data_IF_647170444395
#
_entry.id   IF_647170444395
#
_cell.length_a   1.000
_cell.length_b   1.000
_cell.length_c   1.000
_cell.angle_alpha   90.00
_cell.angle_beta   90.00
_cell.angle_gamma   90.00
#
_symmetry.space_group_name_H-M   'P 1'
#
loop_
_entity.id
_entity.type
_entity.pdbx_description
1 polymer ?
#
# COMPACT_ATOMS: atom_id res chain seq x y z
N UNK A 1 34.16 8.28 -8.70
CA UNK A 1 35.03 9.37 -10.01
C UNK A 1 34.24 10.50 -10.34
N UNK A 2 34.66 11.64 -10.34
CA UNK A 2 34.00 13.27 -10.22
C UNK A 2 33.93 13.28 -11.83
N UNK A 3 32.64 14.33 -12.25
CA UNK A 3 32.43 14.13 -14.12
C UNK A 3 33.46 14.95 -14.75
N UNK A 4 34.36 15.58 -13.54
CA UNK A 4 35.81 16.25 -14.20
C UNK A 4 36.79 15.26 -15.00
N UNK A 5 36.75 13.78 -13.94
CA UNK A 5 37.48 13.05 -14.85
C UNK A 5 37.44 11.94 -15.92
N UNK A 6 36.29 12.31 -16.59
CA UNK A 6 35.35 11.36 -17.24
C UNK A 6 36.20 12.10 -18.77
N UNK A 7 37.09 11.56 -19.42
CA UNK A 7 36.70 11.43 -21.16
C UNK A 7 35.88 11.56 -21.87
N UNK A 8 34.89 12.44 -22.15
CA UNK A 8 33.89 13.02 -22.75
C UNK A 8 34.04 12.53 -24.23
N UNK A 9 35.47 12.86 -24.67
CA UNK A 9 35.71 12.22 -26.17
C UNK A 9 35.72 10.84 -26.37
N UNK A 10 36.17 10.38 -25.51
CA UNK A 10 36.42 8.50 -25.71
C UNK A 10 34.82 8.53 -25.43
N UNK A 11 34.12 8.93 -24.24
CA UNK A 11 32.59 8.49 -24.23
C UNK A 11 31.51 8.64 -25.50
N UNK A 12 31.72 9.42 -26.28
CA UNK A 12 31.38 10.46 -27.72
C UNK A 12 31.52 9.35 -28.23
N UNK A 13 33.07 8.72 -28.54
CA UNK A 13 33.08 7.25 -29.45
C UNK A 13 32.00 6.21 -29.04
N UNK A 14 31.80 6.15 -27.94
CA UNK A 14 30.79 4.55 -27.87
C UNK A 14 29.86 4.84 -28.82
N UNK A 15 28.92 3.49 -28.85
CA UNK A 15 27.94 3.56 -29.11
C UNK A 15 26.98 4.15 -28.95
N UNK A 16 26.11 4.17 -29.10
CA UNK A 16 24.68 5.05 -27.99
C UNK A 16 24.01 3.89 -27.32
N UNK A 17 23.97 2.73 -27.66
CA UNK A 17 23.55 2.15 -26.51
C UNK A 17 24.33 1.75 -25.16
N UNK A 18 25.38 2.20 -25.48
CA UNK A 18 26.46 2.00 -24.20
C UNK A 18 26.48 3.40 -23.65
N UNK A 19 26.26 4.10 -24.37
CA UNK A 19 25.97 5.80 -23.64
C UNK A 19 24.97 5.77 -23.04
N UNK A 20 24.10 4.87 -23.36
CA UNK A 20 22.14 5.27 -23.11
C UNK A 20 22.69 4.14 -21.72
N UNK A 21 23.31 3.32 -21.00
CA UNK A 21 23.44 1.96 -20.24
C UNK A 21 24.08 3.12 -19.34
N UNK A 22 25.33 3.64 -19.75
CA UNK A 22 25.90 4.92 -18.49
C UNK A 22 25.44 5.55 -18.32
N UNK A 23 24.26 6.51 -18.90
CA UNK A 23 23.43 7.33 -18.55
C UNK A 23 22.64 6.97 -17.64
N UNK A 24 21.62 5.74 -18.08
CA UNK A 24 20.75 5.14 -17.01
C UNK A 24 21.36 4.78 -15.71
N UNK A 25 22.92 4.52 -15.16
CA UNK A 25 23.32 4.11 -14.10
C UNK A 25 24.05 5.29 -13.62
N UNK A 26 24.19 6.17 -14.49
CA UNK A 26 25.05 7.81 -13.53
C UNK A 26 23.89 8.47 -12.85
N UNK A 27 23.91 9.11 -11.23
CA UNK A 27 23.12 9.86 -10.68
C UNK A 27 23.07 11.18 -11.58
N UNK A 28 21.69 11.72 -11.50
CA UNK A 28 21.67 12.71 -12.29
C UNK A 28 22.43 14.42 -11.99
N UNK A 29 22.62 14.00 -10.81
CA UNK A 29 23.15 15.31 -10.08
C UNK A 29 24.51 15.71 -11.12
N UNK A 30 24.88 14.55 -11.71
CA UNK A 30 25.99 14.50 -12.65
C UNK A 30 25.86 14.55 -14.45
N UNK A 31 24.66 14.67 -14.72
CA UNK A 31 23.81 14.68 -15.77
C UNK A 31 24.45 16.41 -16.46
N UNK A 32 24.44 17.40 -15.82
CA UNK A 32 24.36 18.90 -16.43
C UNK A 32 25.83 19.43 -16.81
N UNK A 33 26.85 18.61 -16.57
CA UNK A 33 28.68 18.30 -16.94
C UNK A 33 28.56 18.16 -18.42
N UNK A 34 27.62 17.02 -18.66
CA UNK A 34 27.35 16.29 -19.97
C UNK A 34 26.58 17.60 -21.21
N UNK A 35 26.30 18.30 -20.63
CA UNK A 35 25.07 19.43 -21.66
C UNK A 35 25.61 20.35 -21.82
N UNK A 36 27.13 20.43 -21.68
CA UNK A 36 28.33 21.55 -22.63
C UNK A 36 29.19 20.12 -23.54
N UNK A 37 28.98 19.23 -23.70
CA UNK A 37 29.13 18.04 -24.73
C UNK A 37 28.41 18.11 -25.82
N UNK A 38 28.71 18.73 -26.85
CA UNK A 38 27.13 18.64 -28.32
C UNK A 38 27.28 16.91 -28.28
N UNK A 39 28.13 16.28 -28.62
CA UNK A 39 27.61 15.22 -29.08
C UNK A 39 26.90 14.07 -28.02
N UNK A 40 27.22 13.94 -26.98
CA UNK A 40 26.14 13.59 -25.83
C UNK A 40 24.98 14.51 -25.48
N UNK A 41 24.98 15.79 -25.76
CA UNK A 41 24.55 16.82 -25.16
C UNK A 41 22.46 16.48 -25.25
N UNK A 42 22.07 15.74 -26.29
CA UNK A 42 20.72 15.53 -26.43
C UNK A 42 20.39 13.97 -25.49
N UNK A 43 21.37 13.27 -25.71
CA UNK A 43 21.16 12.13 -25.04
C UNK A 43 21.25 12.25 -23.17
N UNK A 44 22.45 12.73 -23.03
CA UNK A 44 21.77 13.73 -21.38
C UNK A 44 20.82 14.44 -20.91
N UNK A 45 20.19 15.07 -22.02
CA UNK A 45 19.32 15.94 -21.47
C UNK A 45 18.09 15.48 -21.47
N UNK A 46 17.48 14.32 -22.59
CA UNK A 46 16.78 13.02 -23.02
C UNK A 46 16.68 12.29 -21.56
N UNK A 47 17.82 12.16 -21.49
CA UNK A 47 18.42 11.28 -19.67
C UNK A 47 17.55 12.03 -18.72
N UNK A 48 17.94 13.07 -18.70
CA UNK A 48 17.79 13.93 -17.49
C UNK A 48 16.23 14.49 -17.21
N UNK A 49 15.58 14.90 -18.48
CA UNK A 49 14.57 15.23 -18.11
C UNK A 49 13.43 14.17 -18.57
N UNK A 50 13.90 13.30 -18.76
CA UNK A 50 12.80 11.77 -19.33
C UNK A 50 12.07 11.54 -18.28
N UNK A 51 12.21 12.09 -16.70
CA UNK A 51 11.51 11.87 -15.60
C UNK A 51 11.53 13.14 -14.65
N UNK A 52 10.61 13.98 -14.79
CA UNK A 52 10.28 15.42 -13.78
C UNK A 52 9.79 15.17 -13.34
N UNK A 53 10.00 15.91 -11.95
CA UNK A 53 8.74 15.98 -11.02
C UNK A 53 8.76 17.53 -10.82
N UNK A 54 7.27 17.94 -11.14
CA UNK A 54 7.41 19.89 -10.76
C UNK A 54 6.76 20.17 -9.55
N UNK A 55 7.25 21.04 -8.92
CA UNK A 55 6.35 21.52 -7.76
C UNK A 55 6.40 23.12 -7.55
N UNK A 56 5.33 23.38 -7.13
CA UNK A 56 5.02 24.43 -6.74
C UNK A 56 5.94 25.94 -6.47
N UNK A 57 6.40 24.86 -5.15
CA UNK A 57 7.74 25.25 -4.17
C UNK A 57 8.55 24.79 -3.71
N UNK A 58 10.22 24.84 -3.65
CA UNK A 58 10.81 23.97 -3.72
C UNK A 58 10.53 23.34 -2.16
N UNK A 59 10.32 22.04 -2.06
CA UNK A 59 10.41 21.02 -0.60
C UNK A 59 12.27 20.96 0.24
N UNK A 60 11.51 21.61 1.27
CA UNK A 60 12.61 21.90 2.27
C UNK A 60 13.53 19.82 2.30
N UNK A 61 14.70 19.95 1.69
CA UNK A 61 14.99 18.40 1.96
C UNK A 61 14.65 17.32 0.60
N UNK A 62 14.35 18.13 -0.26
CA UNK A 62 14.01 17.22 -1.59
C UNK A 62 15.43 16.94 -2.14
N UNK A 63 15.46 16.35 -2.86
CA UNK A 63 16.98 15.99 -3.95
C UNK A 63 16.55 16.72 -4.76
N UNK A 64 17.02 17.71 -4.72
CA UNK A 64 17.00 18.77 -6.52
C UNK A 64 17.23 18.62 -7.32
N UNK A 65 17.67 17.71 -7.87
CA UNK A 65 17.93 17.07 -9.31
C UNK A 65 17.09 16.03 -9.93
N UNK A 66 16.07 16.04 -9.30
CA UNK A 66 14.52 15.50 -9.43
C UNK A 66 13.61 16.21 -9.65
N UNK A 67 14.01 17.30 -9.07
CA UNK A 67 12.51 18.42 -8.30
C UNK A 67 13.17 19.56 -9.32
N UNK A 68 11.76 20.17 -10.24
CA UNK A 68 11.56 21.80 -10.39
C UNK A 68 10.80 22.23 -10.02
N UNK A 69 11.15 23.24 -9.41
CA UNK A 69 10.04 24.53 -9.35
C UNK A 69 9.26 24.71 -10.34
N UNK A 70 8.21 25.72 -10.35
CA UNK A 70 7.41 26.16 -11.06
C UNK A 70 8.30 27.41 -12.12
N UNK A 71 8.93 28.21 -11.63
CA UNK A 71 9.72 29.25 -11.60
C UNK A 71 11.18 28.32 -12.90
N UNK A 72 11.49 27.29 -12.41
CA UNK A 72 12.47 26.49 -12.85
C UNK A 72 12.07 25.55 -13.95
N UNK A 73 10.54 25.30 -13.87
CA UNK A 73 10.51 24.35 -15.34
C UNK A 73 9.69 25.40 -16.18
N UNK A 74 9.50 26.38 -16.36
CA UNK A 74 9.07 27.72 -16.84
C UNK A 74 10.60 28.19 -17.89
N UNK A 75 11.29 28.35 -17.12
CA UNK A 75 12.73 28.50 -17.74
C UNK A 75 13.06 27.55 -18.43
N UNK A 76 13.17 26.64 -18.24
CA UNK A 76 13.27 25.16 -18.79
C UNK A 76 12.74 25.11 -20.44
N UNK A 77 11.32 25.47 -19.97
CA UNK A 77 10.28 25.39 -21.44
C UNK A 77 10.29 26.22 -22.24
N UNK A 78 11.31 27.83 -21.63
CA UNK A 78 12.08 28.80 -22.57
C UNK A 78 12.77 28.45 -23.33
N UNK A 79 13.39 27.64 -23.38
CA UNK A 79 14.94 27.12 -23.71
C UNK A 79 14.97 26.28 -24.75
N UNK A 80 15.02 26.89 -25.83
CA UNK A 80 15.29 26.79 -27.72
C UNK A 80 16.09 25.15 -27.56
N UNK A 81 17.21 24.99 -27.02
CA UNK A 81 18.15 23.95 -27.58
C UNK A 81 17.64 22.93 -26.81
N UNK A 82 16.48 22.88 -26.02
CA UNK A 82 15.50 21.36 -25.29
C UNK A 82 14.07 21.37 -25.88
N UNK A 83 13.66 21.88 -26.70
CA UNK A 83 12.10 21.68 -27.30
C UNK A 83 12.36 20.63 -27.79
N UNK A 84 12.84 19.69 -28.56
CA UNK A 84 12.87 18.77 -28.91
C UNK A 84 13.16 17.43 -28.01
N UNK A 85 13.88 17.53 -26.66
CA UNK A 85 14.04 16.87 -25.52
C UNK A 85 12.54 15.86 -25.28
N UNK A 86 13.06 14.49 -25.22
CA UNK A 86 11.76 13.33 -24.89
C UNK A 86 11.04 13.58 -23.71
N UNK A 87 10.10 14.08 -23.69
CA UNK A 87 9.14 13.96 -22.09
C UNK A 87 8.97 12.62 -22.35
N UNK A 88 9.24 11.83 -21.22
CA UNK A 88 8.55 10.58 -21.29
C UNK A 88 7.87 10.16 -19.75
N UNK A 89 7.89 10.92 -18.66
CA UNK A 89 7.18 10.62 -17.61
C UNK A 89 6.85 11.83 -16.28
N UNK A 90 6.00 12.63 -16.17
CA UNK A 90 5.76 13.99 -15.51
C UNK A 90 5.26 13.57 -14.36
N UNK A 91 5.73 14.27 -13.22
CA UNK A 91 4.39 14.47 -12.26
C UNK A 91 4.66 16.27 -11.64
N UNK A 92 3.76 16.82 -11.65
CA UNK A 92 3.21 18.12 -11.04
C UNK A 92 2.26 17.58 -10.05
N UNK A 93 2.86 18.65 -9.24
CA UNK A 93 2.05 18.67 -7.90
C UNK A 93 1.68 20.75 -7.84
N UNK A 94 0.69 20.57 -7.06
CA UNK A 94 -0.15 21.77 -7.81
C UNK A 94 -0.90 22.22 -6.19
N UNK A 95 -0.25 23.63 -5.07
CA UNK A 95 -0.49 23.34 -4.00
C UNK A 95 -2.09 25.02 -3.84
N UNK A 96 -1.78 26.19 -4.60
CA UNK A 96 -2.12 27.55 -4.73
C UNK A 96 -2.52 27.97 -5.60
N UNK A 97 -1.35 27.80 -6.64
CA UNK A 97 -1.63 28.84 -7.92
C UNK A 97 -2.32 27.72 -8.33
N UNK A 98 -2.96 28.03 -9.48
CA UNK A 98 -3.66 27.37 -10.80
C UNK A 98 -2.38 26.75 -11.74
N UNK A 99 -2.80 25.74 -12.57
CA UNK A 99 -1.90 24.70 -13.62
C UNK A 99 -1.70 26.03 -14.49
N UNK A 100 -3.00 26.57 -14.68
CA UNK A 100 -3.09 27.41 -16.00
C UNK A 100 -2.29 28.84 -15.88
N UNK A 101 -1.79 29.36 -14.56
CA UNK A 101 -0.81 30.25 -14.59
C UNK A 101 0.94 30.15 -15.04
N UNK A 102 0.91 28.85 -15.21
CA UNK A 102 2.18 28.63 -15.78
C UNK A 102 2.43 28.96 -17.84
N UNK A 103 3.57 29.78 -17.63
CA UNK A 103 3.75 30.13 -19.18
C UNK A 103 3.08 29.39 -19.91
N UNK A 104 3.12 29.72 -21.23
CA UNK A 104 2.33 29.01 -22.91
C UNK A 104 3.35 28.00 -22.95
N UNK A 105 4.02 28.38 -23.04
CA UNK A 105 5.75 27.28 -23.63
C UNK A 105 5.40 26.26 -22.45
N UNK A 106 5.85 26.21 -21.34
CA UNK A 106 5.65 25.54 -19.71
C UNK A 106 4.16 24.53 -20.08
N UNK A 107 2.66 25.10 -20.78
CA UNK A 107 1.97 24.29 -20.56
C UNK A 107 2.23 23.40 -21.81
N UNK A 108 2.55 23.95 -22.91
CA UNK A 108 3.04 22.81 -23.66
C UNK A 108 3.73 22.57 -23.85
N UNK A 109 5.00 22.39 -22.79
CA UNK A 109 5.52 21.10 -22.51
C UNK A 109 5.33 20.15 -21.64
N UNK A 110 4.05 20.34 -20.75
CA UNK A 110 3.42 19.54 -19.71
C UNK A 110 2.89 18.44 -20.46
N UNK A 111 1.62 19.39 -22.19
CA UNK A 111 1.29 18.40 -22.60
C UNK A 111 1.93 17.49 -23.67
N UNK A 112 3.47 17.56 -23.73
CA UNK A 112 4.05 16.54 -24.56
C UNK A 112 4.85 15.67 -24.00
N UNK A 113 4.59 15.53 -22.68
CA UNK A 113 4.81 14.33 -21.71
C UNK A 113 4.24 13.26 -22.67
N UNK A 114 5.06 12.00 -22.77
CA UNK A 114 4.11 10.69 -23.36
C UNK A 114 2.83 9.87 -21.76
N UNK A 115 3.59 10.48 -20.66
CA UNK A 115 2.54 10.08 -19.53
C UNK A 115 2.58 11.02 -17.92
N UNK A 116 1.98 11.56 -17.69
CA UNK A 116 1.76 12.83 -17.05
C UNK A 116 0.69 12.49 -15.81
N UNK A 117 1.23 12.60 -14.71
CA UNK A 117 0.59 12.17 -13.03
C UNK A 117 0.46 14.38 -12.76
N UNK A 118 -0.94 14.37 -12.20
CA UNK A 118 -1.22 15.58 -12.09
C UNK A 118 -2.18 15.13 -10.41
N UNK A 119 -1.21 16.29 -9.69
CA UNK A 119 -1.34 16.17 -7.70
C UNK A 119 -1.82 17.40 -7.77
N UNK A 120 -3.23 17.53 -7.35
CA UNK A 120 -3.83 18.53 -6.71
C UNK A 120 -4.22 18.71 -5.07
N UNK A 121 -3.56 19.88 -4.49
CA UNK A 121 -3.74 19.78 -2.82
C UNK A 121 -4.37 21.52 -2.76
N UNK A 122 -5.67 21.51 -2.38
CA UNK A 122 -6.67 22.45 -2.25
C UNK A 122 -7.18 22.53 -0.96
N UNK A 123 -6.34 22.33 -0.15
CA UNK A 123 -7.15 22.35 1.55
C UNK A 123 -7.71 23.65 2.29
N UNK A 124 -7.38 24.71 1.34
CA UNK A 124 -7.58 26.04 1.82
C UNK A 124 -8.75 27.03 1.04
N UNK A 125 -9.77 26.28 0.15
CA UNK A 125 -10.56 26.70 -0.75
C UNK A 125 -11.81 26.04 -0.46
N UNK A 126 -12.68 26.76 -0.23
CA UNK A 126 -14.17 26.36 -0.03
C UNK A 126 -14.61 25.95 -1.18
N UNK A 127 -14.21 25.98 -2.30
CA UNK A 127 -14.50 25.10 -3.72
C UNK A 127 -13.40 25.43 -5.14
N UNK A 128 -13.52 24.15 -5.46
CA UNK A 128 -12.82 23.51 -6.53
C UNK A 128 -13.21 24.32 -8.08
N UNK A 129 -12.30 25.32 -8.53
CA UNK A 129 -12.88 25.71 -9.72
C UNK A 129 -12.77 24.36 -11.04
N UNK A 130 -13.38 23.90 -11.43
CA UNK A 130 -13.25 23.50 -12.88
C UNK A 130 -12.29 23.10 -13.46
N UNK A 131 -11.75 24.84 -13.90
CA UNK A 131 -10.71 25.40 -14.07
C UNK A 131 -9.30 24.99 -13.86
N UNK A 132 -9.42 24.61 -12.22
CA UNK A 132 -8.05 24.43 -11.70
C UNK A 132 -7.82 22.93 -11.94
N UNK A 133 -8.18 22.14 -12.20
CA UNK A 133 -7.79 20.74 -12.82
C UNK A 133 -7.43 20.77 -14.38
N UNK A 134 -5.52 20.70 -14.70
CA UNK A 134 -5.66 20.25 -16.22
C UNK A 134 -5.71 18.83 -16.80
N UNK A 135 -6.94 18.76 -18.30
CA UNK A 135 -7.42 18.20 -18.95
C UNK A 135 -6.71 17.63 -19.73
N UNK A 136 -5.08 17.42 -19.26
CA UNK A 136 -4.67 17.38 -20.77
C UNK A 136 -4.57 15.54 -21.15
N UNK A 137 -4.76 15.25 -22.42
CA UNK A 137 -4.98 14.23 -23.02
C UNK A 137 -3.74 13.08 -22.75
N UNK A 138 -2.55 13.41 -21.91
CA UNK A 138 -1.26 12.25 -21.25
C UNK A 138 -1.33 12.46 -20.43
N UNK A 139 -2.56 13.05 -19.54
CA UNK A 139 -2.83 12.67 -18.07
C UNK A 139 -3.84 11.25 -17.60
N UNK A 140 -2.72 10.37 -17.42
CA UNK A 140 -2.93 9.35 -17.00
C UNK A 140 -3.25 8.87 -15.50
N UNK A 141 -2.88 9.86 -14.95
CA UNK A 141 -2.88 9.23 -12.81
C UNK A 141 -2.95 10.64 -12.56
N UNK A 142 -4.45 11.22 -11.77
CA UNK A 142 -5.04 12.68 -11.26
C UNK A 142 -5.50 11.97 -9.62
N UNK A 143 -4.33 12.78 -8.54
CA UNK A 143 -4.89 12.61 -7.29
C UNK A 143 -5.51 14.58 -7.11
N UNK A 144 -5.97 14.73 -6.50
CA UNK A 144 -7.22 15.88 -5.98
C UNK A 144 -7.62 15.47 -4.47
N UNK A 145 -6.89 16.45 -4.04
CA UNK A 145 -7.42 16.88 -2.43
C UNK A 145 -7.87 17.79 -1.97
N UNK A 146 -9.32 17.75 -1.83
CA UNK A 146 -9.87 19.28 -1.76
C UNK A 146 -10.85 19.08 -0.31
N UNK A 147 -11.61 20.42 0.03
CA UNK A 147 -12.77 20.15 0.43
C UNK A 147 -14.03 19.77 0.35
N UNK A 148 -13.98 20.58 -1.47
CA UNK A 148 -15.30 19.73 -2.05
C UNK A 148 -15.49 19.49 -2.85
N UNK A 149 -16.08 18.74 -4.12
CA UNK A 149 -15.70 18.46 -5.58
C UNK A 149 -17.20 18.75 -5.96
N UNK A 150 -17.41 19.58 -7.20
CA UNK A 150 -19.02 19.43 -7.46
C UNK A 150 -18.59 18.83 -8.87
N UNK A 151 -19.13 17.67 -8.32
CA UNK A 151 -19.56 16.56 -9.81
C UNK A 151 -20.11 16.89 -11.29
N UNK A 152 -20.91 18.06 -11.04
CA UNK A 152 -21.64 19.02 -11.89
C UNK A 152 -20.70 19.40 -13.08
N UNK A 153 -19.65 19.76 -12.61
CA UNK A 153 -18.80 20.47 -13.73
C UNK A 153 -17.24 20.56 -13.65
N UNK A 154 -17.34 19.00 -13.03
CA UNK A 154 -16.33 18.41 -12.57
C UNK A 154 -15.84 17.52 -13.94
N UNK A 155 -14.77 18.27 -14.70
CA UNK A 155 -14.18 17.32 -16.02
C UNK A 155 -12.80 16.71 -15.71
N UNK A 156 -12.63 15.66 -16.51
CA UNK A 156 -11.52 14.46 -15.92
C UNK A 156 -10.73 14.08 -17.41
N UNK A 157 -9.80 14.49 -17.20
CA UNK A 157 -9.07 13.66 -18.39
C UNK A 157 -8.99 12.61 -19.12
N UNK A 158 -9.68 12.79 -20.35
CA UNK A 158 -9.47 11.63 -21.24
C UNK A 158 -9.38 10.56 -21.23
N UNK A 159 -7.88 10.55 -20.91
CA UNK A 159 -7.13 9.10 -21.20
C UNK A 159 -6.85 8.67 -19.68
N UNK A 160 -7.68 9.18 -18.61
CA UNK A 160 -7.52 8.92 -17.13
C UNK A 160 -7.22 7.25 -16.67
N UNK A 161 -6.29 6.97 -16.52
CA UNK A 161 -6.18 5.55 -15.77
C UNK A 161 -6.24 5.30 -14.14
N UNK A 162 -6.09 6.06 -14.00
CA UNK A 162 -5.74 6.16 -12.17
C UNK A 162 -6.36 7.68 -11.69
N UNK A 163 -7.40 7.52 -10.86
CA UNK A 163 -8.04 8.53 -9.96
C UNK A 163 -7.94 8.47 -8.14
N UNK A 164 -7.96 9.47 -7.47
CA UNK A 164 -7.81 9.44 -6.14
C UNK A 164 -8.46 10.85 -6.06
N UNK A 165 -9.41 10.87 -5.07
CA UNK A 165 -10.04 12.15 -4.91
C UNK A 165 -9.84 11.73 -3.23
N UNK A 166 -9.71 13.18 -2.85
CA UNK A 166 -9.36 13.15 -1.17
C UNK A 166 -10.15 13.98 -0.40
N UNK A 167 -11.37 14.30 -0.04
CA UNK A 167 -12.09 14.98 0.27
C UNK A 167 -12.11 15.14 2.25
N UNK A 168 -12.50 16.28 2.39
CA UNK A 168 -12.63 16.70 3.91
C UNK A 168 -14.17 16.19 4.06
N UNK A 169 -15.17 16.60 3.65
CA UNK A 169 -16.26 16.77 3.42
C UNK A 169 -17.31 16.20 2.59
N UNK A 170 -17.74 15.84 2.01
CA UNK A 170 -18.55 15.65 1.07
C UNK A 170 -20.20 15.98 1.45
N UNK A 171 -20.81 17.50 1.25
CA UNK A 171 -21.56 17.72 1.76
C UNK A 171 -23.17 16.75 1.13
N UNK A 172 -22.98 16.61 -0.07
CA UNK A 172 -24.11 16.67 -1.22
C UNK A 172 -24.11 14.94 -1.81
N UNK A 173 -24.82 14.41 -1.95
CA UNK A 173 -25.12 13.08 -2.69
C UNK A 173 -25.04 13.39 -4.19
N UNK A 174 -24.17 12.74 -5.11
CA UNK A 174 -23.97 12.96 -6.76
C UNK A 174 -25.02 12.49 -7.05
N UNK A 175 -26.04 13.52 -7.71
CA UNK A 175 -27.53 13.44 -7.83
C UNK A 175 -27.17 12.88 -9.71
N UNK A 176 -26.18 13.70 -10.22
CA UNK A 176 -25.95 13.35 -11.90
C UNK A 176 -24.31 13.25 -12.14
N UNK A 177 -23.93 12.11 -12.33
CA UNK A 177 -22.01 11.93 -12.57
C UNK A 177 -22.34 12.61 -14.26
N UNK A 178 -21.66 13.29 -14.55
CA UNK A 178 -20.91 12.69 -15.88
C UNK A 178 -19.81 11.26 -15.96
N UNK A 179 -19.90 11.11 -17.34
CA UNK A 179 -19.20 9.50 -17.20
C UNK A 179 -17.59 9.69 -17.14
N UNK A 180 -17.30 8.87 -15.84
CA UNK A 180 -15.94 8.51 -15.95
C UNK A 180 -15.43 8.06 -17.21
N UNK A 181 -13.86 8.53 -17.74
CA UNK A 181 -13.41 8.15 -19.15
C UNK A 181 -13.47 6.61 -19.16
N UNK A 182 -13.82 6.19 -19.97
CA UNK A 182 -13.87 4.24 -20.49
C UNK A 182 -12.23 3.80 -19.98
N UNK A 183 -10.96 4.48 -19.85
CA UNK A 183 -9.52 4.10 -19.48
C UNK A 183 -9.54 4.13 -18.12
N UNK A 184 -10.35 4.78 -17.40
CA UNK A 184 -9.93 4.47 -15.88
C UNK A 184 -10.47 3.02 -15.47
N UNK A 185 -9.18 2.49 -14.75
CA UNK A 185 -8.70 1.01 -14.22
C UNK A 185 -8.46 1.05 -12.64
N UNK A 186 -8.19 2.63 -12.35
CA UNK A 186 -8.45 2.04 -10.55
C UNK A 186 -8.99 3.81 -10.19
N UNK A 187 -9.47 3.72 -8.89
CA UNK A 187 -10.26 4.43 -8.67
C UNK A 187 -10.32 4.72 -6.72
N UNK A 188 -10.13 5.62 -6.17
CA UNK A 188 -9.71 5.63 -4.86
C UNK A 188 -10.65 6.90 -4.34
N UNK A 189 -12.07 6.91 -3.77
CA UNK A 189 -12.31 7.62 -2.91
C UNK A 189 -12.16 7.81 -1.65
N UNK A 190 -11.62 8.90 -0.90
CA UNK A 190 -11.64 9.09 0.35
C UNK A 190 -12.17 10.21 1.65
N UNK A 191 -13.34 9.99 1.87
CA UNK A 191 -14.32 10.79 2.62
C UNK A 191 -15.46 11.81 1.43
N UNK A 192 -15.56 10.76 -0.01
CA UNK A 192 -16.51 10.81 -0.74
C UNK A 192 -17.64 10.13 -0.47
N UNK A 193 -19.10 10.19 -0.38
CA UNK A 193 -20.29 9.87 -0.12
C UNK A 193 -20.37 9.10 -1.56
N UNK A 194 -20.73 7.73 -1.81
CA UNK A 194 -20.93 7.32 -2.84
C UNK A 194 -22.24 7.02 -3.09
N UNK A 195 -23.03 7.75 -3.87
CA UNK A 195 -23.92 7.70 -4.47
C UNK A 195 -24.03 6.51 -5.46
N UNK A 196 -25.53 6.03 -5.58
CA UNK A 196 -26.04 5.66 -6.55
C UNK A 196 -25.36 5.90 -8.22
N UNK A 197 -25.79 6.84 -8.20
CA UNK A 197 -25.01 7.50 -9.52
C UNK A 197 -23.49 7.88 -9.54
N UNK A 198 -22.49 7.88 -8.69
CA UNK A 198 -21.22 7.75 -8.84
C UNK A 198 -21.51 6.41 -9.41
N UNK A 199 -21.25 5.24 -8.17
CA UNK A 199 -21.37 3.80 -8.79
C UNK A 199 -21.94 3.69 -10.02
N UNK A 200 -22.62 4.48 -10.75
CA UNK A 200 -23.74 4.22 -12.03
C UNK A 200 -22.51 4.50 -13.15
N UNK A 201 -21.38 5.52 -12.81
CA UNK A 201 -21.04 6.33 -13.72
C UNK A 201 -19.79 5.64 -14.13
N UNK A 202 -19.07 4.94 -12.69
CA UNK A 202 -17.76 3.73 -13.02
C UNK A 202 -17.46 3.10 -14.07
N UNK A 203 -16.56 2.95 -14.96
CA UNK A 203 -16.40 2.18 -16.33
C UNK A 203 -16.70 0.83 -15.88
N UNK A 204 -16.67 -0.22 -16.31
CA UNK A 204 -16.58 -1.73 -16.68
C UNK A 204 -15.56 -2.42 -16.84
N UNK A 205 -14.79 -1.93 -17.24
CA UNK A 205 -12.98 -1.88 -17.09
C UNK A 205 -12.24 -1.64 -16.19
N UNK A 206 -13.14 -1.51 -14.85
CA UNK A 206 -12.28 -0.96 -13.32
C UNK A 206 -11.75 -2.14 -13.08
N UNK A 207 -10.60 -2.15 -12.39
CA UNK A 207 -9.72 -3.22 -11.96
C UNK A 207 -10.00 -3.13 -10.11
N UNK A 208 -9.81 -1.90 -9.78
CA UNK A 208 -9.83 -1.54 -8.19
C UNK A 208 -10.29 -0.59 -8.17
N UNK A 209 -11.36 -0.86 -6.88
CA UNK A 209 -11.86 0.30 -6.28
C UNK A 209 -11.80 0.74 -4.59
N UNK A 210 -11.48 1.56 -4.20
CA UNK A 210 -10.84 1.98 -3.05
C UNK A 210 -11.86 3.06 -2.08
N UNK A 211 -12.68 2.89 -1.56
CA UNK A 211 -13.39 3.57 -0.80
C UNK A 211 -13.58 3.90 0.62
N UNK A 212 -12.65 4.73 0.93
CA UNK A 212 -12.39 5.29 2.57
C UNK A 212 -13.22 6.10 2.94
N UNK A 213 -13.01 6.26 3.88
CA UNK A 213 -14.13 7.25 5.18
C UNK A 213 -15.64 7.83 4.16
N UNK A 214 -16.09 6.39 3.96
CA UNK A 214 -17.20 6.42 3.74
C UNK A 214 -18.33 7.68 4.69
N UNK A 215 -18.62 8.16 4.33
CA UNK A 215 -20.55 8.74 5.16
C UNK A 215 -21.67 8.59 5.15
N UNK A 216 -21.63 7.67 3.50
CA UNK A 216 -22.54 7.04 3.62
C UNK A 216 -22.41 5.57 2.16
N UNK A 217 -22.78 4.05 2.25
CA UNK A 217 -22.30 3.76 1.20
C UNK A 217 -23.69 2.68 1.36
N UNK A 218 -24.32 2.58 0.12
CA UNK A 218 -25.66 1.41 -0.04
C UNK A 218 -25.14 0.46 -0.84
N UNK A 219 -25.34 -0.39 -0.38
CA UNK A 219 -25.43 -2.25 -0.37
C UNK A 219 -26.30 -2.33 -1.94
N UNK A 220 -27.39 -2.15 -1.19
CA UNK A 220 -28.20 -2.57 -2.51
C UNK A 220 -28.21 -1.37 -3.62
N UNK A 221 -27.31 -0.49 -3.89
CA UNK A 221 -26.45 0.31 -5.20
C UNK A 221 -25.81 0.01 -5.47
N UNK A 222 -24.64 -0.73 -4.69
CA UNK A 222 -23.76 -1.24 -5.37
C UNK A 222 -23.66 -2.99 -5.75
N UNK A 223 -25.02 -3.78 -5.35
CA UNK A 223 -25.16 -4.66 -6.00
C UNK A 223 -25.81 -4.47 -7.33
N UNK A 224 -26.36 -3.23 -7.69
CA UNK A 224 -26.73 -2.96 -9.15
C UNK A 224 -25.85 -2.50 -10.36
N UNK A 225 -24.69 -2.49 -9.83
CA UNK A 225 -23.57 -2.51 -10.86
C UNK A 225 -22.92 -3.66 -11.15
N UNK A 226 -22.47 -3.40 -12.52
CA UNK A 226 -21.91 -4.52 -13.19
C UNK A 226 -20.18 -4.23 -13.36
N UNK A 227 -19.55 -4.96 -12.08
CA UNK A 227 -18.57 -4.69 -12.03
C UNK A 227 -17.92 -6.05 -12.72
N UNK A 228 -17.63 -6.08 -14.32
CA UNK A 228 -16.87 -7.22 -14.80
C UNK A 228 -15.22 -7.59 -14.69
N UNK A 229 -14.97 -6.23 -14.17
CA UNK A 229 -12.78 -6.99 -14.13
C UNK A 229 -12.68 -6.59 -12.83
N UNK A 230 -13.63 -6.15 -11.75
CA UNK A 230 -12.67 -5.72 -10.42
C UNK A 230 -11.82 -6.87 -9.38
N UNK A 231 -11.10 -6.64 -9.35
CA UNK A 231 -10.14 -7.55 -8.93
C UNK A 231 -9.70 -7.15 -7.55
N UNK A 232 -10.05 -5.88 -6.97
CA UNK A 232 -9.56 -4.59 -5.95
C UNK A 232 -10.60 -4.68 -5.17
N UNK A 233 -11.32 -4.90 -4.02
CA UNK A 233 -12.45 -3.70 -3.48
C UNK A 233 -12.03 -3.50 -1.92
N UNK A 234 -11.90 -2.19 -1.78
CA UNK A 234 -11.85 -1.93 -0.29
C UNK A 234 -12.89 -0.90 0.07
N UNK A 235 -13.47 -1.42 0.93
CA UNK A 235 -14.58 -0.65 1.78
C UNK A 235 -14.01 0.06 3.32
N UNK A 236 -14.35 1.44 3.40
CA UNK A 236 -13.98 1.91 4.48
C UNK A 236 -14.74 2.99 5.36
N UNK A 237 -15.42 3.09 6.28
CA UNK A 237 -16.24 3.73 6.92
C UNK A 237 -15.60 4.99 7.53
N UNK A 238 -16.21 6.36 8.08
CA UNK A 238 -15.96 7.44 9.10
C UNK A 238 -16.18 6.40 10.12
N UNK A 239 -15.17 6.99 11.63
CA UNK A 239 -15.22 6.54 12.98
C UNK A 239 -16.56 6.58 13.25
N UNK A 240 -17.58 7.73 12.46
CA UNK A 240 -18.80 7.75 13.63
C UNK A 240 -19.86 7.02 12.61
N UNK A 241 -19.36 6.91 11.89
CA UNK A 241 -20.30 5.93 10.59
C UNK A 241 -20.38 4.48 10.64
N UNK A 242 -21.98 3.59 10.79
CA UNK A 242 -21.71 2.26 10.65
C UNK A 242 -21.91 1.78 8.96
N UNK A 243 -21.10 0.81 8.99
CA UNK A 243 -20.63 0.00 7.67
C UNK A 243 -21.50 -0.71 8.13
N UNK A 244 -22.46 -1.24 7.06
CA UNK A 244 -22.87 -2.70 6.84
C UNK A 244 -22.79 -3.35 5.59
N UNK A 245 -22.62 -4.59 5.50
CA UNK A 245 -22.34 -5.53 4.13
C UNK A 245 -23.46 -6.25 4.20
N UNK A 246 -24.56 -6.48 4.62
CA UNK A 246 -25.93 -7.67 4.59
C UNK A 246 -26.23 -7.41 3.80
N UNK A 247 -26.32 -8.37 2.59
CA UNK A 247 -26.75 -9.20 1.11
C UNK A 247 -25.71 -8.37 0.33
N UNK A 248 -24.52 -8.11 0.89
CA UNK A 248 -23.73 -7.23 -0.61
C UNK A 248 -23.08 -8.38 -1.22
N UNK A 249 -23.38 -8.18 -2.84
CA UNK A 249 -22.84 -9.11 -3.81
C UNK A 249 -21.45 -8.94 -4.37
N UNK A 250 -20.45 -9.80 -3.88
CA UNK A 250 -19.21 -9.30 -4.52
C UNK A 250 -18.56 -9.76 -5.52
N UNK A 251 -17.97 -9.22 -6.77
CA UNK A 251 -17.63 -9.57 -7.91
C UNK A 251 -17.28 -11.00 -7.94
N UNK A 252 -17.36 -11.83 -9.45
CA UNK A 252 -16.57 -12.99 -8.98
C UNK A 252 -15.23 -13.01 -9.62
N UNK A 253 -15.00 -11.83 -9.86
CA UNK A 253 -13.45 -11.63 -10.25
C UNK A 253 -12.45 -11.05 -8.88
N UNK A 254 -13.03 -11.08 -8.41
CA UNK A 254 -12.37 -10.12 -7.05
C UNK A 254 -11.62 -10.93 -6.42
N UNK A 255 -9.98 -11.07 -6.28
CA UNK A 255 -9.08 -11.02 -5.83
C UNK A 255 -8.35 -11.13 -4.23
N UNK A 256 -8.64 -9.48 -3.96
CA UNK A 256 -8.86 -9.30 -3.00
C UNK A 256 -9.50 -8.43 -2.35
N UNK A 257 -10.01 -8.55 -0.70
CA UNK A 257 -11.07 -7.63 -0.25
C UNK A 257 -10.63 -7.15 1.29
N UNK A 258 -10.72 -5.73 1.14
CA UNK A 258 -10.22 -5.11 2.14
C UNK A 258 -11.59 -5.07 3.20
N UNK A 259 -11.52 -4.41 4.39
CA UNK A 259 -12.61 -3.59 4.90
C UNK A 259 -12.43 -3.21 6.04
N UNK A 260 -12.30 -1.80 6.47
CA UNK A 260 -11.97 -0.92 7.64
C UNK A 260 -13.60 -0.52 8.37
N UNK A 261 -13.64 -0.58 9.51
CA UNK A 261 -15.08 0.42 9.98
C UNK A 261 -14.51 0.22 11.38
N UNK A 262 -14.93 0.87 12.28
CA UNK A 262 -15.00 1.26 14.03
C UNK A 262 -16.11 1.05 14.19
N UNK A 263 -17.17 1.06 13.45
CA UNK A 263 -18.33 0.22 13.44
C UNK A 263 -19.10 -0.77 13.28
N UNK A 264 -17.77 -1.55 12.70
CA UNK A 264 -18.65 -2.97 12.31
C UNK A 264 -18.29 -4.00 13.15
N UNK A 265 -19.33 -4.88 13.51
CA UNK A 265 -19.41 -5.83 14.45
C UNK A 265 -19.97 -7.03 14.20
N UNK A 266 -20.41 -7.17 13.05
CA UNK A 266 -20.44 -8.49 12.24
C UNK A 266 -20.13 -8.62 10.62
N UNK A 267 -19.50 -9.71 10.18
CA UNK A 267 -19.44 -9.55 8.74
C UNK A 267 -20.71 -11.18 8.38
N UNK A 268 -21.85 -11.65 9.33
CA UNK A 268 -22.53 -12.43 9.14
C UNK A 268 -23.50 -12.07 7.62
N UNK A 269 -22.90 -13.59 6.96
CA UNK A 269 -24.04 -13.68 5.62
C UNK A 269 -22.89 -13.55 4.58
N UNK A 270 -22.07 -12.72 4.87
CA UNK A 270 -21.47 -12.65 3.41
C UNK A 270 -20.69 -13.69 3.00
N UNK A 271 -20.87 -13.68 1.81
CA UNK A 271 -20.36 -14.65 0.47
C UNK A 271 -18.98 -14.32 -0.29
N UNK A 272 -18.07 -14.73 0.13
CA UNK A 272 -16.94 -14.42 -0.33
C UNK A 272 -16.85 -15.12 -1.81
N UNK A 273 -15.98 -15.12 -2.79
CA UNK A 273 -16.14 -15.19 -4.16
C UNK A 273 -15.59 -16.47 -4.65
N UNK A 274 -14.92 -17.52 -5.16
CA UNK A 274 -13.96 -18.10 -5.08
C UNK A 274 -13.09 -18.00 -5.92
N UNK A 275 -13.18 -16.62 -6.40
CA UNK A 275 -11.41 -15.78 -7.22
C UNK A 275 -11.05 -15.58 -5.88
N UNK A 276 -11.05 -15.35 -4.72
CA UNK A 276 -10.76 -14.28 -3.23
C UNK A 276 -9.52 -14.85 -3.09
N UNK A 277 -8.57 -14.57 -2.95
CA UNK A 277 -7.20 -14.75 -2.59
C UNK A 277 -6.56 -14.26 -1.15
N UNK A 278 -7.34 -12.83 -1.01
CA UNK A 278 -6.86 -12.28 0.08
C UNK A 278 -7.83 -11.36 0.78
N UNK A 279 -7.78 -11.48 2.23
CA UNK A 279 -9.08 -10.68 3.11
C UNK A 279 -8.08 -10.23 4.08
N UNK A 280 -8.59 -9.02 4.03
CA UNK A 280 -7.84 -7.94 4.79
C UNK A 280 -8.99 -7.20 5.49
N UNK A 281 -9.18 -7.42 6.69
CA UNK A 281 -10.37 -7.08 8.00
C UNK A 281 -9.63 -5.96 9.24
N UNK A 282 -9.69 -5.16 9.18
CA UNK A 282 -9.51 -4.14 10.29
C UNK A 282 -11.08 -3.49 11.05
N UNK A 283 -11.01 -4.31 11.83
CA UNK A 283 -12.58 -3.85 12.18
C UNK A 283 -12.65 -4.07 14.31
N UNK A 284 -12.35 -2.83 14.97
CA UNK A 284 -12.35 -2.96 16.59
C UNK A 284 -13.15 -3.48 16.55
N UNK A 285 -14.79 -3.71 16.61
CA UNK A 285 -15.86 -4.27 16.98
C UNK A 285 -16.11 -5.84 16.85
N UNK A 286 -15.80 -6.34 15.50
CA UNK A 286 -15.68 -7.72 15.23
C UNK A 286 -15.08 -8.43 16.22
N UNK A 287 -16.21 -8.87 16.55
CA UNK A 287 -15.90 -10.49 17.74
C UNK A 287 -15.68 -11.79 16.70
N UNK A 288 -16.28 -11.91 15.51
CA UNK A 288 -16.82 -13.41 15.35
C UNK A 288 -16.60 -12.31 13.34
N UNK A 289 -16.33 -13.38 12.70
CA UNK A 289 -16.64 -13.43 11.00
C UNK A 289 -18.41 -13.58 10.45
N UNK A 290 -18.66 -14.80 11.52
CA UNK A 290 -20.12 -15.43 10.63
C UNK A 290 -20.10 -15.61 9.52
N UNK A 291 -18.92 -16.37 8.60
CA UNK A 291 -19.03 -16.53 7.23
C UNK A 291 -18.01 -17.52 7.43
N UNK A 292 -17.60 -18.88 6.73
CA UNK A 292 -17.09 -19.64 6.73
C UNK A 292 -15.41 -18.90 5.44
N UNK A 293 -14.69 -19.32 5.58
CA UNK A 293 -13.43 -19.21 4.90
C UNK A 293 -13.81 -19.87 3.60
N UNK A 294 -13.35 -19.44 2.26
CA UNK A 294 -13.25 -20.23 1.22
C UNK A 294 -12.14 -21.08 0.72
N UNK A 295 -11.88 -22.25 0.34
CA UNK A 295 -11.04 -22.97 -0.38
C UNK A 295 -11.24 -22.25 -1.88
N UNK A 296 -9.45 -21.75 -1.15
CA UNK A 296 -9.23 -20.80 -2.54
C UNK A 296 -8.26 -19.51 -1.98
N UNK A 297 -8.43 -18.83 -0.77
CA UNK A 297 -7.89 -17.99 0.17
C UNK A 297 -6.64 -18.35 1.03
N UNK A 298 -5.66 -17.54 -0.03
CA UNK A 298 -4.21 -17.43 0.47
C UNK A 298 -3.74 -16.66 1.97
N UNK A 299 -4.25 -15.75 1.59
CA UNK A 299 -3.59 -14.59 2.92
C UNK A 299 -5.03 -14.08 3.93
N UNK A 300 -5.17 -14.32 5.01
CA UNK A 300 -5.85 -13.89 5.63
C UNK A 300 -5.48 -12.87 6.94
N UNK A 301 -5.77 -11.54 6.90
CA UNK A 301 -4.88 -10.90 7.86
C UNK A 301 -6.50 -9.93 8.87
N UNK A 302 -6.02 -9.92 10.03
CA UNK A 302 -6.84 -9.64 10.51
C UNK A 302 -6.05 -8.45 11.73
N UNK A 303 -6.55 -6.83 11.70
CA UNK A 303 -5.89 -6.19 12.23
C UNK A 303 -6.88 -5.30 13.37
N UNK A 304 -6.38 -5.24 14.21
CA UNK A 304 -7.35 -4.12 15.09
C UNK A 304 -8.91 -4.69 15.61
N UNK A 305 -8.55 -5.81 15.96
CA UNK A 305 -10.48 -6.49 16.33
C UNK A 305 -10.47 -7.23 16.90
N UNK A 306 -11.44 -6.97 17.71
CA UNK A 306 -11.76 -8.01 18.74
C UNK A 306 -11.90 -9.20 18.88
N UNK A 307 -11.62 -10.03 18.08
CA UNK A 307 -11.47 -11.19 17.89
C UNK A 307 -10.92 -11.81 19.05
N UNK A 308 -11.02 -12.85 19.55
CA UNK A 308 -10.85 -14.07 20.43
C UNK A 308 -10.41 -15.41 20.24
N UNK A 309 -9.94 -15.48 21.00
CA UNK A 309 -9.19 -17.14 20.45
C UNK A 309 -10.21 -18.37 19.98
N UNK A 310 -11.15 -18.76 20.77
CA UNK A 310 -12.28 -19.38 20.60
C UNK A 310 -12.93 -18.56 19.47
N UNK A 311 -12.76 -17.81 18.64
CA UNK A 311 -13.47 -17.24 17.43
C UNK A 311 -12.37 -18.16 16.44
N UNK A 312 -11.40 -18.51 16.86
CA UNK A 312 -10.14 -19.17 15.88
C UNK A 312 -10.04 -20.12 15.95
N UNK A 313 -10.24 -21.16 16.97
CA UNK A 313 -10.42 -22.52 17.59
C UNK A 313 -11.77 -23.11 16.81
N UNK A 314 -12.81 -22.23 16.22
CA UNK A 314 -14.14 -22.33 15.23
C UNK A 314 -13.49 -22.73 13.80
N UNK A 315 -12.63 -21.72 13.21
CA UNK A 315 -12.75 -21.46 12.24
C UNK A 315 -11.90 -22.89 11.27
N UNK A 316 -12.38 -22.90 9.77
CA UNK A 316 -11.63 -24.35 9.64
C UNK A 316 -10.51 -23.08 8.63
N UNK A 317 -9.43 -23.29 8.51
CA UNK A 317 -8.79 -22.83 7.39
C UNK A 317 -8.34 -23.58 6.19
N UNK A 318 -8.69 -22.83 5.09
CA UNK A 318 -8.46 -23.79 4.01
C UNK A 318 -6.92 -23.90 3.81
N UNK A 319 -6.78 -24.98 2.64
CA UNK A 319 -5.72 -25.74 2.66
C UNK A 319 -4.71 -24.58 1.53
N UNK A 320 -5.34 -23.99 1.15
CA UNK A 320 -4.23 -23.27 -0.09
C UNK A 320 -4.07 -21.64 1.17
N UNK A 321 -4.21 -21.15 2.29
CA UNK A 321 -3.58 -20.76 3.31
C UNK A 321 -2.34 -20.47 3.19
N UNK A 322 -1.67 -19.19 2.91
CA UNK A 322 -0.18 -19.35 3.07
C UNK A 322 0.71 -18.46 4.26
N UNK A 323 -0.75 -17.14 4.34
CA UNK A 323 0.20 -16.00 5.07
C UNK A 323 -1.31 -16.22 5.85
N UNK A 324 -1.30 -16.01 7.65
CA UNK A 324 -2.27 -15.81 8.42
C UNK A 324 -1.82 -14.44 9.75
N UNK A 325 -2.19 -13.62 9.51
CA UNK A 325 -2.04 -12.58 10.12
C UNK A 325 -2.96 -11.86 11.19
N UNK A 326 -2.87 -11.86 12.15
CA UNK A 326 -3.31 -11.54 13.33
C UNK A 326 -3.20 -10.23 14.70
N UNK A 327 -3.19 -9.63 14.17
CA UNK A 327 -2.17 -8.10 15.04
C UNK A 327 -3.40 -7.31 15.53
N UNK A 328 -2.90 -6.76 16.93
CA UNK A 328 -3.34 -5.90 18.06
C UNK A 328 -5.00 -6.33 18.23
N UNK A 329 -5.23 -7.64 18.32
CA UNK A 329 -6.64 -8.34 18.39
C UNK A 329 -6.65 -9.28 20.06
N UNK A 330 -7.23 -9.91 20.54
CA UNK A 330 -8.04 -10.42 21.64
C UNK A 330 -7.46 -11.77 22.00
N UNK A 331 -6.52 -11.97 21.26
CA UNK A 331 -6.16 -13.72 21.37
C UNK A 331 -5.16 -13.83 22.56
N UNK A 332 -5.58 -14.86 23.26
CA UNK A 332 -5.64 -15.42 24.45
C UNK A 332 -4.66 -16.72 24.45
N UNK A 333 -5.03 -17.20 23.87
CA UNK A 333 -4.51 -19.10 23.63
C UNK A 333 -3.90 -19.11 22.24
N UNK A 334 -2.69 -19.85 22.13
CA UNK A 334 -2.05 -20.43 20.68
C UNK A 334 -2.62 -21.93 20.66
N UNK A 335 -3.81 -22.40 21.01
CA UNK A 335 -4.39 -23.57 20.91
C UNK A 335 -5.30 -24.07 19.02
N UNK A 336 -5.30 -22.89 18.66
CA UNK A 336 -6.05 -22.92 17.19
C UNK A 336 -4.47 -23.59 16.22
N UNK A 337 -3.12 -23.13 16.51
CA UNK A 337 -1.89 -23.57 16.07
C UNK A 337 -2.08 -24.85 15.19
N UNK A 338 -2.98 -26.03 16.15
CA UNK A 338 -2.71 -27.26 15.29
C UNK A 338 -3.87 -27.56 14.21
N UNK A 339 -4.61 -26.52 13.99
CA UNK A 339 -5.83 -26.58 13.05
C UNK A 339 -5.26 -25.82 11.96
N UNK A 340 -4.08 -25.24 11.69
CA UNK A 340 -3.72 -24.33 11.02
C UNK A 340 -3.26 -25.19 9.85
N UNK A 341 -3.32 -25.00 8.36
CA UNK A 341 -2.61 -26.02 7.26
C UNK A 341 -1.27 -25.94 6.91
N UNK A 342 -0.91 -27.56 6.65
CA UNK A 342 0.32 -27.56 6.70
C UNK A 342 1.35 -27.14 5.37
N UNK A 343 0.24 -25.80 4.45
CA UNK A 343 0.92 -25.05 3.04
C UNK A 343 1.01 -23.23 4.44
N UNK A 344 0.90 -23.29 5.31
CA UNK A 344 1.52 -22.00 6.09
C UNK A 344 3.00 -21.37 6.08
N UNK A 345 3.06 -20.37 5.63
CA UNK A 345 4.69 -20.31 5.43
C UNK A 345 4.48 -18.76 6.66
N UNK A 346 3.74 -18.57 6.81
CA UNK A 346 3.92 -17.00 7.63
C UNK A 346 2.80 -17.39 8.54
N UNK A 347 3.15 -16.70 9.96
CA UNK A 347 2.29 -16.45 11.10
C UNK A 347 2.55 -15.14 11.59
N UNK A 348 1.53 -14.42 11.80
CA UNK A 348 2.05 -13.55 12.44
C UNK A 348 0.82 -13.00 13.09
N UNK A 349 1.17 -12.81 14.57
CA UNK A 349 0.60 -12.74 16.11
C UNK A 349 0.61 -11.26 16.91
N UNK A 350 1.38 -10.28 16.34
CA UNK A 350 2.02 -9.76 16.94
C UNK A 350 0.62 -8.79 17.85
N UNK A 351 1.12 -7.65 19.32
CA UNK A 351 0.13 -7.47 20.36
C UNK A 351 -1.19 -8.05 20.56
N UNK A 352 -1.01 -9.37 20.91
CA UNK A 352 -2.29 -9.91 21.48
C UNK A 352 -1.98 -9.98 22.81
N UNK A 353 -3.04 -10.61 23.41
CA UNK A 353 -3.38 -11.03 25.06
C UNK A 353 -2.71 -12.45 25.29
N UNK A 354 -1.57 -12.93 25.09
CA UNK A 354 -1.19 -13.94 24.95
C UNK A 354 -0.39 -14.14 26.73
N UNK A 355 -1.01 -15.31 27.08
CA UNK A 355 -0.70 -15.01 28.42
C UNK A 355 -1.33 -14.39 29.75
N UNK A 356 -2.17 -13.50 29.34
CA UNK A 356 -2.58 -13.12 30.58
C UNK A 356 -4.23 -13.83 31.11
N UNK A 357 -4.77 -14.87 30.55
CA UNK A 357 -5.83 -15.51 30.77
C UNK A 357 -5.22 -16.26 31.54
N UNK A 358 -5.99 -17.06 32.57
CA UNK A 358 -5.52 -18.22 33.85
C UNK A 358 -5.41 -19.36 32.92
N UNK A 359 -6.66 -19.43 32.06
CA UNK A 359 -6.95 -21.16 31.83
C UNK A 359 -6.44 -22.02 30.80
N UNK A 360 -5.41 -21.44 29.97
CA UNK A 360 -5.11 -22.95 29.16
C UNK A 360 -3.47 -22.34 28.59
N UNK A 361 -2.37 -23.21 28.97
CA UNK A 361 -1.41 -23.37 27.94
C UNK A 361 -0.16 -23.74 29.15
N UNK A 362 -0.82 -24.96 30.03
CA UNK A 362 0.90 -25.57 30.82
C UNK A 362 1.04 -26.80 30.54
N UNK A 363 0.23 -26.98 29.18
CA UNK A 363 0.81 -28.84 29.22
C UNK A 363 0.71 -29.08 27.92
N UNK A 364 0.33 -28.78 26.53
CA UNK A 364 0.64 -29.19 25.59
C UNK A 364 1.96 -28.71 24.77
N UNK A 365 2.53 -29.70 24.04
CA UNK A 365 3.54 -28.94 23.12
C UNK A 365 2.86 -28.03 21.81
N UNK A 366 3.61 -27.21 21.46
CA UNK A 366 2.74 -26.86 20.31
C UNK A 366 3.61 -26.82 19.04
N UNK A 367 2.99 -27.07 18.04
CA UNK A 367 3.74 -28.38 17.12
C UNK A 367 3.15 -26.88 15.83
N UNK A 368 4.12 -26.08 15.20
CA UNK A 368 3.53 -25.26 14.04
C UNK A 368 3.79 -26.25 12.68
N UNK A 369 3.37 -25.94 11.67
CA UNK A 369 3.13 -26.37 10.35
C UNK A 369 4.36 -26.11 9.99
N UNK A 370 4.84 -27.39 8.96
CA UNK A 370 6.13 -27.66 8.71
C UNK A 370 6.87 -26.87 7.89
N UNK A 371 5.64 -26.17 6.89
CA UNK A 371 5.88 -25.44 5.79
C UNK A 371 6.46 -23.80 6.42
N UNK A 372 6.24 -23.36 7.78
CA UNK A 372 6.19 -22.28 8.37
C UNK A 372 7.67 -21.88 8.18
N UNK A 373 7.85 -20.09 7.62
CA UNK A 373 9.12 -20.01 7.47
C UNK A 373 9.41 -18.44 7.90
N UNK A 374 8.18 -17.49 8.76
CA UNK A 374 8.25 -17.11 9.25
C UNK A 374 6.98 -17.22 10.32
N UNK A 375 7.70 -16.60 11.47
CA UNK A 375 6.92 -16.58 12.94
C UNK A 375 7.01 -15.54 13.66
N UNK A 376 6.04 -14.39 14.13
CA UNK A 376 6.19 -13.37 14.74
C UNK A 376 4.93 -13.42 15.97
N UNK A 377 5.63 -13.14 17.00
CA UNK A 377 4.38 -13.30 18.21
C UNK A 377 5.03 -12.08 19.21
N UNK A 378 5.80 -11.29 18.96
CA UNK A 378 6.56 -9.82 19.19
C UNK A 378 4.98 -8.97 19.89
N UNK A 379 5.72 -8.30 21.20
CA UNK A 379 4.77 -7.50 21.63
C UNK A 379 3.52 -8.05 22.53
N UNK A 380 3.81 -9.32 22.93
CA UNK A 380 2.87 -10.34 23.69
C UNK A 380 3.88 -10.34 25.26
N UNK A 381 3.57 -9.26 25.62
CA UNK A 381 4.80 -9.13 27.34
C UNK A 381 4.65 -10.12 27.79
N UNK A 382 3.29 -10.56 28.22
CA UNK A 382 3.16 -11.93 28.93
C UNK A 382 2.98 -13.19 28.36
N UNK A 383 3.60 -13.46 27.39
CA UNK A 383 3.33 -14.87 26.69
C UNK A 383 3.82 -16.16 27.09
N UNK A 384 5.27 -15.87 27.82
CA UNK A 384 6.40 -16.64 28.68
C UNK A 384 6.01 -16.64 30.05
N UNK A 385 4.96 -15.79 30.28
CA UNK A 385 4.86 -16.37 32.03
C UNK A 385 3.94 -17.39 31.86
N UNK A 386 3.43 -18.14 31.23
CA UNK A 386 2.61 -18.94 31.09
C UNK A 386 3.46 -19.89 29.85
N UNK A 387 3.67 -19.85 28.89
CA UNK A 387 4.47 -20.64 27.80
C UNK A 387 5.47 -20.37 27.88
N UNK A 388 6.60 -21.83 27.55
CA UNK A 388 7.86 -22.28 27.86
C UNK A 388 8.18 -22.33 26.41
N UNK A 389 8.95 -21.92 25.73
CA UNK A 389 9.49 -21.65 24.38
C UNK A 389 10.34 -23.38 24.09
N UNK A 390 10.71 -23.74 25.27
CA UNK A 390 11.25 -24.86 24.73
C UNK A 390 10.27 -26.21 24.61
N UNK A 391 8.85 -25.81 24.40
CA UNK A 391 7.92 -26.51 24.41
C UNK A 391 7.07 -26.47 22.79
N UNK A 392 7.90 -25.64 22.13
CA UNK A 392 7.33 -24.82 20.52
C UNK A 392 8.10 -25.93 19.83
N UNK A 393 7.73 -26.76 19.19
CA UNK A 393 8.62 -27.85 18.22
C UNK A 393 8.23 -26.72 16.75
N UNK A 394 9.54 -25.75 16.63
CA UNK A 394 9.92 -25.07 15.95
C UNK A 394 10.39 -26.17 14.23
N UNK A 395 9.62 -26.09 13.18
CA UNK A 395 10.07 -26.77 12.07
C UNK A 395 11.22 -25.94 11.64
N UNK A 396 12.56 -27.19 10.66
CA UNK A 396 13.39 -27.41 10.47
C UNK A 396 13.34 -26.33 9.51
N UNK A 397 12.58 -25.53 8.98
CA UNK A 397 12.84 -24.92 7.81
C UNK A 397 12.45 -23.10 7.92
N UNK A 398 12.48 -23.53 9.33
CA UNK A 398 12.08 -21.24 10.00
C UNK A 398 13.21 -20.68 9.68
N UNK A 399 12.73 -19.69 8.81
CA UNK A 399 13.94 -18.48 8.34
C UNK A 399 13.81 -17.23 9.37
N UNK A 400 12.96 -16.72 10.05
CA UNK A 400 12.60 -15.63 10.32
C UNK A 400 11.96 -16.27 12.05
N UNK A 401 12.06 -16.05 13.23
CA UNK A 401 11.63 -16.12 14.30
C UNK A 401 11.69 -14.63 15.21
N UNK A 402 10.70 -14.02 15.20
CA UNK A 402 10.46 -12.52 15.73
C UNK A 402 9.61 -12.71 17.36
N UNK A 403 10.08 -13.01 18.65
CA UNK A 403 9.97 -12.97 19.85
C UNK A 403 9.78 -11.21 20.84
N UNK A 404 10.71 -10.40 19.98
CA UNK A 404 10.65 -8.97 21.04
C UNK A 404 9.74 -8.91 21.78
N UNK A 405 9.56 -8.35 22.71
CA UNK A 405 8.40 -7.83 24.41
C UNK A 405 7.38 -9.14 24.16
N UNK A 406 7.93 -10.51 24.64
CA UNK A 406 7.51 -11.33 24.51
C UNK A 406 7.76 -11.95 26.03
N UNK A 407 8.37 -11.29 27.08
CA UNK A 407 8.52 -11.65 28.61
C UNK A 407 9.00 -12.43 28.56
N UNK A 408 9.89 -13.29 27.65
CA UNK A 408 11.01 -14.25 27.77
C UNK A 408 12.09 -13.78 28.49
N UNK A 409 12.32 -14.76 29.60
CA UNK A 409 13.37 -14.63 30.50
C UNK A 409 14.16 -16.03 30.58
N UNK A 410 14.72 -16.59 29.41
CA UNK A 410 15.48 -17.70 29.51
C UNK A 410 15.12 -18.60 28.35
N UNK A 411 16.27 -18.68 27.32
CA UNK A 411 16.21 -19.69 26.11
C UNK A 411 17.04 -21.01 26.57
N UNK A 412 17.00 -21.32 27.78
CA UNK A 412 18.12 -22.60 27.97
C UNK A 412 17.24 -24.15 27.65
N UNK A 413 17.55 -24.52 26.57
CA UNK A 413 17.11 -25.69 26.48
C UNK A 413 16.03 -25.78 25.00
N UNK A 414 15.78 -24.87 24.60
CA UNK A 414 15.30 -24.30 23.55
C UNK A 414 16.28 -24.97 22.21
N UNK A 415 15.57 -25.85 21.19
CA UNK A 415 16.57 -25.85 19.73
C UNK A 415 16.22 -25.18 18.86
N UNK A 416 16.51 -24.56 18.43
CA UNK A 416 16.53 -23.38 17.74
C UNK A 416 17.05 -24.11 16.16
N UNK A 417 15.90 -23.96 15.13
CA UNK A 417 16.46 -25.09 13.47
C UNK A 417 17.55 -24.08 13.24
N UNK A 418 18.56 -24.82 12.29
CA UNK A 418 19.54 -24.43 12.14
C UNK A 418 19.35 -23.35 11.26
N UNK A 419 18.16 -23.22 10.11
CA UNK A 419 17.98 -22.73 9.35
C UNK A 419 17.47 -20.90 9.08
N UNK A 420 17.49 -20.86 10.92
CA UNK A 420 17.38 -19.32 11.22
C UNK A 420 18.10 -18.34 10.54
N UNK A 421 17.86 -17.44 9.94
CA UNK A 421 18.55 -16.10 9.33
C UNK A 421 18.15 -14.71 10.30
N UNK A 422 16.77 -14.88 10.62
CA UNK A 422 16.59 -13.87 11.38
C UNK A 422 15.98 -14.41 12.90
N UNK A 423 16.26 -13.76 14.19
CA UNK A 423 16.47 -13.97 15.19
C UNK A 423 16.32 -12.84 16.41
N UNK A 424 15.15 -12.52 16.40
CA UNK A 424 14.40 -10.91 17.48
C UNK A 424 14.20 -11.04 19.09
N UNK A 425 15.02 -11.15 19.37
CA UNK A 425 14.84 -11.72 21.19
C UNK A 425 14.62 -10.06 21.80
N UNK A 426 15.01 -8.80 21.36
CA UNK A 426 14.53 -7.13 21.84
C UNK A 426 13.54 -7.45 22.75
N UNK A 427 14.16 -6.77 24.10
CA UNK A 427 12.77 -6.31 24.84
C UNK A 427 12.46 -7.06 25.94
N UNK A 428 13.41 -8.43 25.79
CA UNK A 428 13.12 -9.40 26.92
C UNK A 428 13.66 -9.04 27.76
N UNK A 429 13.17 -9.53 29.38
CA UNK A 429 13.83 -9.63 30.55
C UNK A 429 14.68 -10.68 30.93
N UNK A 430 15.69 -11.49 29.62
CA UNK A 430 16.33 -12.52 29.92
C UNK A 430 17.16 -12.31 30.73
N UNK A 431 17.80 -13.38 31.67
CA UNK A 431 18.23 -13.71 32.83
C UNK A 431 19.52 -13.69 32.11
N UNK A 432 20.93 -12.57 31.94
CA UNK A 432 22.00 -13.05 31.56
C UNK A 432 22.71 -13.74 32.59
N UNK A 433 22.79 -14.93 33.15
CA UNK A 433 24.22 -15.55 32.93
C UNK A 433 25.07 -15.35 32.26
N UNK A 434 25.93 -14.63 32.12
CA UNK A 434 27.05 -14.82 31.37
C UNK A 434 27.62 -16.16 31.40
N UNK A 435 27.58 -17.35 30.56
CA UNK A 435 28.15 -18.39 30.64
C UNK A 435 29.51 -17.76 31.21
N UNK A 436 30.20 -18.40 32.11
CA UNK A 436 31.91 -18.64 32.27
C UNK A 436 32.28 -18.99 31.14
N UNK A 437 33.13 -18.00 30.96
CA UNK A 437 33.91 -17.77 29.63
C UNK A 437 34.85 -19.01 29.58
N UNK A 438 34.43 -20.34 29.18
CA UNK A 438 35.41 -21.44 28.41
C UNK A 438 35.41 -20.90 27.27
N UNK A 439 36.71 -20.09 27.07
CA UNK A 439 37.42 -19.92 25.59
C UNK A 439 37.63 -20.92 24.79
N UNK A 440 36.28 -21.05 23.68
CA UNK A 440 37.05 -21.88 22.48
C UNK A 440 36.25 -21.24 21.51
N UNK A 441 36.95 -20.40 20.43
CA UNK A 441 36.28 -20.10 19.23
C UNK A 441 34.86 -20.13 18.69
N UNK A 442 34.13 -19.60 18.34
CA UNK A 442 32.65 -19.91 17.59
C UNK A 442 31.93 -18.58 17.29
N UNK A 443 32.01 -18.23 16.36
CA UNK A 443 31.41 -16.48 15.88
C UNK A 443 30.39 -16.68 16.19
N UNK A 444 29.95 -15.31 16.72
CA UNK A 444 28.27 -15.05 16.06
C UNK A 444 28.41 -13.17 16.06
#
# INVERSE_FOLDING_TARGET
>A
MKPVDVDYGRLAQMPDHIIQTVFALLPKTYMPAFFNCPELKDLAAARHFSKLRIWESQLPGSNPYDLMSFEEFESFSRRPEFADVPMNKGVISVRTRDIRTLAIEALQRLESFRLLSVNCYFYNRDELNQADVPVFVNVHRLLLMCSFVDWLTFELPPNLEQLTIIVQRDPLPVSRSRLFPLSLLSVRFDGVDCSRGLLAALPPALQTLDLERMGKFSVSDFNKMRFANLKVLSLGSRKDVPLSLEGILLPPTLTKFNVWSDKLSTMSDLILPPSLKELKVCCPLLHDFGFELIEGLERLHIVQSSIYSATLDRIEFPRSLTSLAVSSSLLSSLAFIHRLPCTLEGLYLPNNCFGITENEGMALELVFPRSLKHLDLSSNPSLFTKYQLRRFLLPDGLLELVLSNTGLSSIHGVDFPSTIRTLDLEENPLTSKRPRAHTSAGVF
#
